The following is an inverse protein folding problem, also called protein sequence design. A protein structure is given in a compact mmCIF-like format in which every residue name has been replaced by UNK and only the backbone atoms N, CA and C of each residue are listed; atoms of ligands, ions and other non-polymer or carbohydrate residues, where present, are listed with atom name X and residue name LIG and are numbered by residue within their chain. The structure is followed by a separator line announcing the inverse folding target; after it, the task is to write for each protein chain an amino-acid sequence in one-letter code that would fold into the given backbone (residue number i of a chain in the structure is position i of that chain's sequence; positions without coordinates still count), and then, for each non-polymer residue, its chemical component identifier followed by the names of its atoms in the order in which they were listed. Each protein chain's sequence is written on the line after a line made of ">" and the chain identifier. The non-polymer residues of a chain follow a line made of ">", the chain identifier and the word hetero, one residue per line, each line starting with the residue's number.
data_IF_819792538472
#
_entry.id   IF_819792538472
#
_cell.length_a   1.000
_cell.length_b   1.000
_cell.length_c   1.000
_cell.angle_alpha   90.00
_cell.angle_beta   90.00
_cell.angle_gamma   90.00
#
_symmetry.space_group_name_H-M   'P 1'
#
loop_
_entity.id
_entity.type
_entity.pdbx_description
1 polymer ?
#
# COMPACT_ATOMS: atom_id res chain seq x y z
N UNK A 1 -24.46 -26.90 14.90
CA UNK A 1 -23.27 -26.85 14.12
C UNK A 1 -23.13 -26.26 13.02
N UNK A 2 -23.60 -26.49 11.97
CA UNK A 2 -24.06 -26.29 10.49
C UNK A 2 -24.17 -24.15 10.76
N UNK A 3 -24.95 -24.00 11.27
CA UNK A 3 -24.79 -22.25 11.44
C UNK A 3 -23.73 -21.84 12.54
N UNK A 4 -22.92 -22.41 13.17
CA UNK A 4 -21.74 -21.93 14.14
C UNK A 4 -20.33 -22.17 12.63
N UNK A 5 -20.29 -23.38 12.19
CA UNK A 5 -19.29 -23.79 10.84
C UNK A 5 -19.74 -22.20 9.73
N UNK A 6 -20.54 -21.83 9.39
CA UNK A 6 -20.97 -20.60 8.70
C UNK A 6 -20.34 -19.70 8.55
N UNK A 7 -20.98 -19.19 9.71
CA UNK A 7 -20.30 -17.87 10.96
C UNK A 7 -18.85 -17.83 10.80
N UNK A 8 -18.58 -18.67 11.34
CA UNK A 8 -16.77 -18.46 10.72
C UNK A 8 -16.34 -18.52 9.75
N UNK A 9 -16.73 -19.67 8.76
CA UNK A 9 -16.59 -19.00 7.53
C UNK A 9 -17.06 -17.95 6.62
N UNK A 10 -17.35 -17.51 7.07
CA UNK A 10 -18.53 -15.96 6.70
C UNK A 10 -17.14 -14.79 7.46
N UNK A 11 -17.12 -14.93 8.51
CA UNK A 11 -15.70 -13.88 8.84
C UNK A 11 -14.62 -14.22 8.51
N UNK A 12 -14.00 -15.41 8.59
CA UNK A 12 -12.83 -15.64 7.44
C UNK A 12 -12.71 -15.11 6.52
N UNK A 13 -13.90 -15.07 5.41
CA UNK A 13 -13.39 -14.79 4.30
C UNK A 13 -13.44 -13.14 3.95
N UNK A 14 -14.68 -12.99 5.34
CA UNK A 14 -14.58 -11.41 5.84
C UNK A 14 -12.75 -10.30 6.17
N UNK A 15 -12.30 -11.20 6.94
CA UNK A 15 -11.07 -11.08 7.37
C UNK A 15 -10.18 -11.05 6.24
N UNK A 16 -10.36 -12.01 4.95
CA UNK A 16 -9.28 -12.06 4.27
C UNK A 16 -9.34 -10.85 3.41
N UNK A 17 -10.32 -10.45 2.81
CA UNK A 17 -11.12 -9.43 2.18
C UNK A 17 -11.09 -7.38 2.60
N UNK A 18 -10.55 -7.55 4.00
CA UNK A 18 -10.47 -6.23 4.77
C UNK A 18 -8.81 -6.39 5.01
N UNK A 19 -8.08 -7.76 4.95
CA UNK A 19 -6.72 -8.23 5.26
C UNK A 19 -5.83 -7.64 3.78
N UNK A 20 -6.19 -7.77 2.85
CA UNK A 20 -5.84 -7.47 1.16
C UNK A 20 -5.44 -5.88 1.06
N UNK A 21 -6.16 -5.49 1.84
CA UNK A 21 -5.77 -4.15 1.58
C UNK A 21 -4.87 -3.48 2.63
N UNK A 22 -4.35 -4.42 3.50
CA UNK A 22 -2.59 -3.58 4.15
C UNK A 22 -2.14 -4.89 4.35
N UNK A 23 -0.80 -5.00 3.52
CA UNK A 23 0.57 -5.24 4.06
C UNK A 23 1.62 -5.67 2.78
N UNK A 24 1.88 -5.33 1.78
CA UNK A 24 2.76 -5.38 1.11
C UNK A 24 3.99 -4.48 -0.37
N UNK A 25 2.79 -3.20 -0.67
CA UNK A 25 2.95 -2.03 -1.12
C UNK A 25 2.70 -0.35 -1.39
N UNK A 26 3.56 -0.42 0.25
CA UNK A 26 3.70 1.16 0.38
C UNK A 26 4.78 1.93 0.09
N UNK A 27 4.93 1.68 -1.41
CA UNK A 27 6.43 2.62 -2.02
C UNK A 27 5.44 3.44 -1.76
N UNK A 28 5.83 4.84 -1.27
CA UNK A 28 5.15 6.04 -0.92
C UNK A 28 4.94 6.33 -1.87
N UNK A 29 3.20 7.17 -1.52
CA UNK A 29 2.51 7.87 -2.69
C UNK A 29 2.61 9.15 -2.62
N UNK A 30 2.84 9.57 -3.96
CA UNK A 30 3.58 11.15 -3.67
C UNK A 30 1.80 12.14 -4.85
N UNK A 31 2.44 13.53 -5.12
CA UNK A 31 1.34 14.07 -5.49
C UNK A 31 2.66 14.54 -6.81
N UNK A 32 1.92 15.07 -8.03
CA UNK A 32 3.25 16.03 -8.68
C UNK A 32 2.91 17.10 -8.10
N UNK A 33 2.25 17.41 -7.57
CA UNK A 33 2.07 19.18 -6.77
C UNK A 33 2.69 19.44 -5.77
N UNK A 34 2.84 18.08 -5.38
CA UNK A 34 3.88 18.17 -4.08
C UNK A 34 5.62 17.46 -4.40
N UNK A 35 6.28 19.00 -4.66
CA UNK A 35 7.73 18.41 -4.86
C UNK A 35 8.49 17.99 -3.31
N UNK A 36 7.86 17.79 -2.23
CA UNK A 36 8.92 17.26 -0.90
C UNK A 36 8.25 16.20 -0.51
N UNK A 37 7.27 15.26 -1.57
CA UNK A 37 6.22 14.26 -0.83
C UNK A 37 7.34 12.82 -1.20
N UNK A 38 8.99 13.14 -2.38
CA UNK A 38 9.18 12.04 -2.47
C UNK A 38 11.04 11.98 -1.06
N UNK A 39 10.78 13.55 -0.72
CA UNK A 39 12.37 13.72 -0.61
C UNK A 39 13.59 13.31 -1.10
N UNK A 40 14.48 13.18 -1.58
CA UNK A 40 15.99 13.02 -2.70
C UNK A 40 15.34 12.35 -3.92
N UNK A 41 13.94 11.77 -3.96
CA UNK A 41 13.43 10.73 -4.94
C UNK A 41 12.71 11.41 -6.23
N UNK A 42 12.24 10.73 -7.02
CA UNK A 42 11.44 11.41 -8.11
C UNK A 42 9.63 10.34 -7.65
N UNK A 43 8.85 11.67 -8.19
CA UNK A 43 7.48 10.93 -7.74
C UNK A 43 7.61 10.57 -9.79
N UNK A 44 7.17 9.44 -9.48
CA UNK A 44 6.55 8.81 -11.23
C UNK A 44 5.20 8.43 -10.91
N UNK A 45 4.35 8.47 -12.31
CA UNK A 45 3.03 7.68 -12.42
C UNK A 45 3.02 6.11 -12.51
N UNK A 46 2.12 6.14 -11.73
CA UNK A 46 2.22 4.31 -11.77
C UNK A 46 0.19 4.11 -11.99
N UNK A 47 -0.01 3.00 -12.11
CA UNK A 47 -1.07 2.69 -12.57
C UNK A 47 -2.31 3.04 -11.35
N UNK A 48 -1.65 2.45 -10.36
CA UNK A 48 -2.44 2.08 -9.30
C UNK A 48 -2.02 3.86 -8.50
N UNK A 49 -1.86 5.00 -8.90
CA UNK A 49 -1.40 6.24 -8.14
C UNK A 49 0.27 6.48 -8.14
N UNK A 50 0.56 7.71 -8.55
CA UNK A 50 1.53 7.83 -8.37
C UNK A 50 2.60 7.82 -6.86
N UNK A 51 3.66 7.28 -7.66
CA UNK A 51 4.76 6.75 -6.51
C UNK A 51 6.38 7.09 -6.47
N UNK A 52 7.06 7.00 -5.19
CA UNK A 52 8.31 7.62 -5.11
C UNK A 52 8.92 6.61 -5.92
N UNK A 53 9.74 7.19 -6.76
CA UNK A 53 11.04 6.09 -7.02
C UNK A 53 12.93 6.68 -6.68
N UNK A 54 13.09 6.12 -5.46
CA UNK A 54 14.15 6.40 -5.20
C UNK A 54 15.37 6.03 -5.44
N UNK A 55 16.54 7.14 -4.95
CA UNK A 55 18.23 7.05 -5.70
C UNK A 55 18.66 5.78 -5.49
N UNK A 56 19.75 5.09 -5.47
CA UNK A 56 20.51 4.03 -5.01
C UNK A 56 21.36 4.16 -3.31
N UNK A 57 21.16 3.26 -2.94
CA UNK A 57 21.00 3.34 -1.60
C UNK A 57 19.76 4.06 -0.35
N UNK A 58 18.85 4.41 -1.25
CA UNK A 58 17.41 4.74 -0.63
C UNK A 58 16.03 4.12 -0.43
N UNK A 59 15.70 4.16 0.45
CA UNK A 59 14.49 3.06 0.46
C UNK A 59 13.69 3.92 1.61
N UNK A 60 12.15 3.18 2.06
CA UNK A 60 11.48 3.83 3.18
C UNK A 60 10.53 5.06 2.20
N UNK A 61 9.84 5.74 3.50
CA UNK A 61 8.71 6.67 3.19
C UNK A 61 9.77 7.61 2.63
N UNK A 62 8.95 8.67 2.04
CA UNK A 62 10.24 9.90 1.03
C UNK A 62 11.49 9.42 0.88
N UNK A 63 11.83 8.41 0.57
CA UNK A 63 13.06 7.79 0.63
C UNK A 63 14.07 8.43 1.45
N UNK A 64 13.81 7.77 2.80
CA UNK A 64 14.50 8.20 3.88
C UNK A 64 14.52 6.37 5.08
#
# INVERSE_FOLDING_TARGET
>A
MTMLVMVIALLAIFHSVCSQVATKAVIDFCTIADRQSCGPGQCIPHASGNRCKCPHGWMGRKCA
#
